data_IF_238787402560
#
_entry.id   IF_238787402560
#
_cell.length_a   1.000
_cell.length_b   1.000
_cell.length_c   1.000
_cell.angle_alpha   90.00
_cell.angle_beta   90.00
_cell.angle_gamma   90.00
#
_symmetry.space_group_name_H-M   'P 1'
#
loop_
_entity.id
_entity.type
_entity.pdbx_description
1 polymer ?
#
# COMPACT_ATOMS: atom_id res chain seq x y z
N UNK A 1 14.16 7.73 -21.62
CA UNK A 1 14.50 6.56 -20.98
C UNK A 1 15.12 6.99 -19.15
N UNK A 2 16.30 7.30 -19.27
CA UNK A 2 17.20 7.63 -18.15
C UNK A 2 15.88 8.65 -16.92
N UNK A 3 15.44 9.37 -17.95
CA UNK A 3 14.83 10.14 -16.92
C UNK A 3 13.38 9.36 -16.16
N UNK A 4 12.43 9.09 -17.24
CA UNK A 4 11.52 8.25 -16.84
C UNK A 4 11.98 7.21 -15.82
N UNK A 5 12.99 6.33 -15.38
CA UNK A 5 13.75 5.90 -14.87
C UNK A 5 13.65 6.22 -13.15
N UNK A 6 13.86 7.48 -13.53
CA UNK A 6 14.38 8.43 -11.92
C UNK A 6 12.93 8.84 -11.55
N UNK A 7 12.35 9.36 -12.38
CA UNK A 7 10.80 9.49 -11.87
C UNK A 7 10.20 8.09 -11.17
N UNK A 8 10.30 7.17 -12.34
CA UNK A 8 9.57 5.68 -11.35
C UNK A 8 9.98 5.67 -9.98
N UNK A 9 11.17 5.63 -10.28
CA UNK A 9 11.70 5.34 -8.75
C UNK A 9 11.56 6.40 -7.86
N UNK A 10 11.05 7.51 -8.28
CA UNK A 10 10.97 8.75 -6.66
C UNK A 10 9.47 8.50 -6.72
N UNK A 11 8.49 7.78 -8.08
CA UNK A 11 7.34 7.95 -7.42
C UNK A 11 6.28 7.09 -7.32
N UNK A 12 6.85 6.03 -7.72
CA UNK A 12 6.61 4.49 -7.63
C UNK A 12 7.69 3.35 -6.39
N UNK A 13 8.77 3.58 -6.82
CA UNK A 13 9.93 2.69 -6.23
C UNK A 13 10.13 2.97 -4.75
N UNK A 14 10.35 4.40 -4.48
CA UNK A 14 10.62 4.85 -3.11
C UNK A 14 9.39 4.23 -1.94
N UNK A 15 8.13 4.88 -2.50
CA UNK A 15 7.07 4.46 -2.19
C UNK A 15 6.74 2.96 -2.32
N UNK A 16 7.03 2.19 -2.79
CA UNK A 16 6.61 0.86 -2.91
C UNK A 16 7.86 -0.21 -1.97
N UNK A 17 8.72 0.03 -1.88
CA UNK A 17 9.88 -0.26 -1.52
C UNK A 17 10.00 0.14 0.21
N UNK A 18 9.18 1.69 0.84
CA UNK A 18 9.22 1.63 2.23
C UNK A 18 7.85 0.46 2.69
N UNK A 19 6.75 0.63 1.91
CA UNK A 19 5.72 0.19 2.11
C UNK A 19 5.83 -1.46 1.92
N UNK A 20 6.43 -2.25 1.48
CA UNK A 20 6.81 -3.29 1.21
C UNK A 20 7.80 -3.44 2.30
N UNK A 21 8.50 -2.91 2.92
CA UNK A 21 9.22 -2.99 4.03
C UNK A 21 8.82 -3.13 5.19
N UNK A 22 7.96 -1.92 5.53
CA UNK A 22 7.40 -1.66 6.69
C UNK A 22 6.13 -2.78 6.66
N UNK A 23 5.63 -3.09 6.04
CA UNK A 23 4.39 -4.26 6.01
C UNK A 23 4.89 -5.58 6.25
N UNK A 24 5.95 -6.02 5.60
CA UNK A 24 6.66 -7.14 5.74
C UNK A 24 7.26 -7.38 7.21
N UNK A 25 7.96 -6.03 7.90
CA UNK A 25 8.52 -5.85 9.18
C UNK A 25 7.86 -6.18 10.10
N UNK A 26 6.33 -5.54 9.83
CA UNK A 26 4.97 -5.42 10.72
C UNK A 26 4.39 -6.78 11.31
N UNK A 27 4.02 -7.05 9.81
CA UNK A 27 4.05 -8.40 9.44
C UNK A 27 4.16 -9.72 10.66
N UNK A 28 5.88 -10.17 10.33
CA UNK A 28 6.95 -10.97 10.90
C UNK A 28 6.67 -10.37 12.79
N UNK A 29 6.95 -8.89 12.93
CA UNK A 29 7.22 -8.60 14.00
C UNK A 29 5.70 -9.07 14.74
N UNK A 30 4.44 -9.15 14.23
CA UNK A 30 3.35 -9.58 14.87
C UNK A 30 2.98 -11.18 15.04
N UNK A 31 3.68 -11.95 14.10
CA UNK A 31 3.75 -13.54 13.78
C UNK A 31 2.32 -13.30 12.99
N UNK A 32 1.87 -12.82 12.40
CA UNK A 32 0.99 -12.80 11.25
C UNK A 32 1.69 -13.56 10.13
N UNK A 33 3.12 -13.63 9.89
CA UNK A 33 3.51 -14.58 8.72
C UNK A 33 4.76 -15.32 10.02
N UNK A 34 3.58 -17.17 9.30
CA UNK A 34 4.77 -17.50 10.50
C UNK A 34 6.36 -17.81 10.01
N UNK A 35 7.17 -18.83 10.36
CA UNK A 35 8.49 -18.96 9.65
C UNK A 35 8.46 -18.51 8.63
N UNK A 36 9.21 -17.58 7.44
CA UNK A 36 9.23 -17.27 6.54
C UNK A 36 10.54 -16.79 6.25
N UNK A 37 11.36 -17.44 5.19
CA UNK A 37 12.72 -17.29 4.61
C UNK A 37 13.12 -16.45 3.84
N UNK A 38 12.34 -16.42 2.49
CA UNK A 38 12.37 -15.38 1.20
C UNK A 38 11.50 -15.39 1.08
N UNK A 39 11.22 -13.63 0.08
CA UNK A 39 10.46 -13.23 -0.69
C UNK A 39 9.18 -14.17 -0.90
N UNK A 40 9.50 -15.46 -1.18
CA UNK A 40 8.74 -16.11 -2.04
C UNK A 40 7.80 -16.71 -0.92
N UNK A 41 8.36 -17.14 0.45
CA UNK A 41 7.67 -17.70 1.50
C UNK A 41 6.36 -16.38 1.79
N UNK A 42 7.31 -15.25 1.86
CA UNK A 42 5.98 -14.36 2.33
C UNK A 42 4.84 -14.06 1.49
N UNK A 43 5.06 -14.13 -0.12
CA UNK A 43 4.39 -14.16 -0.64
C UNK A 43 3.33 -15.03 -0.81
N UNK A 44 3.48 -16.40 -0.94
CA UNK A 44 2.91 -17.62 -0.75
C UNK A 44 2.08 -17.54 0.83
N UNK A 45 2.81 -17.25 2.10
CA UNK A 45 1.51 -17.01 2.93
C UNK A 45 0.81 -15.93 3.35
N UNK A 46 1.07 -14.79 2.87
CA UNK A 46 0.49 -13.88 2.19
C UNK A 46 -0.91 -14.05 1.45
N UNK A 47 -1.09 -14.47 0.02
CA UNK A 47 -1.66 -15.09 -0.78
C UNK A 47 -2.77 -16.07 0.08
N UNK A 48 -2.19 -16.70 0.55
CA UNK A 48 -3.00 -18.19 1.17
C UNK A 48 -3.86 -17.73 2.85
N UNK A 49 -3.65 -16.31 3.17
CA UNK A 49 -3.66 -15.76 4.48
C UNK A 49 -5.28 -15.04 3.46
N UNK A 50 -4.74 -14.39 2.56
CA UNK A 50 -5.45 -13.50 1.21
C UNK A 50 -6.76 -14.60 0.82
N UNK A 51 -7.05 -15.78 0.81
CA UNK A 51 -7.41 -16.64 0.39
C UNK A 51 -8.54 -16.72 1.24
N UNK A 52 -8.11 -17.15 2.35
CA UNK A 52 -8.63 -17.70 3.89
C UNK A 52 -9.86 -16.43 4.01
N UNK A 53 -11.23 -16.84 4.33
CA UNK A 53 -12.19 -15.83 5.22
C UNK A 53 -11.84 -15.21 6.58
N UNK A 54 -11.42 -16.34 7.27
CA UNK A 54 -10.88 -16.43 8.36
C UNK A 54 -9.92 -15.50 8.92
N UNK A 55 -8.61 -16.20 8.24
CA UNK A 55 -6.78 -15.20 8.02
C UNK A 55 -7.38 -13.74 7.63
N UNK A 56 -8.38 -13.13 6.55
CA UNK A 56 -8.54 -11.69 6.95
C UNK A 56 -9.44 -11.30 7.71
N UNK A 57 -9.83 -11.66 8.78
CA UNK A 57 -10.19 -11.02 10.13
C UNK A 57 -8.99 -10.91 11.29
N UNK A 58 -7.86 -11.37 11.17
CA UNK A 58 -6.84 -11.90 11.83
C UNK A 58 -6.03 -10.44 11.81
N UNK A 59 -5.13 -10.22 12.75
CA UNK A 59 -4.21 -8.78 12.82
C UNK A 59 -5.28 -7.35 13.10
N UNK A 60 -4.26 -6.63 12.92
CA UNK A 60 -5.02 -5.12 12.96
C UNK A 60 -5.64 -4.90 11.57
N UNK A 61 -5.78 -3.66 11.55
CA UNK A 61 -6.93 -2.77 10.62
C UNK A 61 -5.89 -2.69 9.27
N UNK A 62 -4.81 -2.41 9.43
CA UNK A 62 -3.87 -2.12 8.38
C UNK A 62 -3.49 -3.65 7.97
N UNK A 63 -3.17 -4.65 8.41
CA UNK A 63 -2.54 -5.73 7.71
C UNK A 63 -3.89 -6.69 6.63
N UNK A 64 -4.83 -6.68 7.83
CA UNK A 64 -6.27 -6.70 7.51
C UNK A 64 -6.58 -6.21 5.99
N UNK A 65 -6.21 -4.63 5.95
CA UNK A 65 -6.41 -3.71 4.29
C UNK A 65 -5.40 -4.03 3.35
N UNK A 66 -4.45 -4.64 3.54
CA UNK A 66 -3.20 -5.01 2.99
C UNK A 66 -4.05 -6.53 2.17
N UNK A 67 -3.94 -7.24 2.85
CA UNK A 67 -5.09 -9.11 2.91
C UNK A 67 -5.89 -8.46 2.03
N UNK A 68 -7.06 -7.25 2.26
CA UNK A 68 -8.16 -7.31 1.78
C UNK A 68 -7.79 -6.64 0.26
N UNK A 69 -7.23 -6.10 -0.13
CA UNK A 69 -6.49 -5.67 -1.24
C UNK A 69 -5.55 -6.57 -2.27
N UNK A 70 -5.59 -7.76 -1.66
CA UNK A 70 -4.72 -8.95 -2.63
C UNK A 70 -3.40 -9.62 -1.95
N UNK A 71 -2.86 -8.51 -0.96
CA UNK A 71 -1.59 -8.59 -0.51
C UNK A 71 -0.48 -9.33 -1.52
N UNK A 72 0.79 -9.33 -0.58
CA UNK A 72 1.83 -9.37 -1.57
C UNK A 72 1.98 -8.06 -2.02
N UNK A 73 2.65 -8.25 -3.96
CA UNK A 73 3.27 -6.58 -4.54
C UNK A 73 2.09 -6.07 -4.65
N UNK A 74 0.88 -6.42 -5.23
CA UNK A 74 -0.52 -5.92 -5.72
C UNK A 74 -1.36 -5.29 -4.34
N UNK A 75 -0.84 -5.85 -3.52
CA UNK A 75 -1.76 -5.20 -2.55
C UNK A 75 -0.84 -3.78 -1.79
N UNK A 76 0.41 -4.25 -1.61
CA UNK A 76 1.42 -2.79 -1.88
C UNK A 76 1.31 -1.43 -2.16
N UNK A 77 1.59 -1.87 -3.75
CA UNK A 77 0.81 -1.15 -4.80
C UNK A 77 -0.30 -0.56 -4.46
N UNK A 78 -1.26 -1.49 -4.11
CA UNK A 78 -2.98 -0.65 -3.90
C UNK A 78 -3.24 -0.13 -2.86
N UNK A 79 -2.44 -0.57 -1.98
CA UNK A 79 -2.06 0.56 -0.14
C UNK A 79 -1.44 1.62 -0.86
N UNK A 80 -0.36 1.66 -1.43
CA UNK A 80 0.38 2.93 -1.72
C UNK A 80 -0.69 3.74 -2.65
N UNK A 81 -1.27 3.74 -3.32
CA UNK A 81 -2.11 4.00 -4.52
C UNK A 81 -3.24 4.76 -3.72
N UNK A 82 -3.27 4.01 -2.53
CA UNK A 82 -4.82 4.08 -2.25
C UNK A 82 -4.16 5.50 -0.86
N UNK A 83 -3.26 5.63 -0.36
CA UNK A 83 -2.38 6.51 0.50
C UNK A 83 -2.31 8.27 -0.20
N UNK A 84 -1.79 7.81 -2.07
CA UNK A 84 -1.48 8.86 -2.87
C UNK A 84 -2.95 9.45 -2.70
N UNK A 85 -4.17 9.26 -3.16
CA UNK A 85 -5.26 9.12 -3.49
C UNK A 85 -5.65 10.10 -2.17
N UNK A 86 -5.38 9.51 -0.73
CA UNK A 86 -6.21 10.23 0.37
C UNK A 86 -5.44 11.05 0.83
N UNK A 87 -4.06 11.51 0.68
CA UNK A 87 -3.08 12.26 0.89
C UNK A 87 -4.00 13.05 0.16
N UNK A 88 -3.54 13.19 -1.57
CA UNK A 88 -4.03 14.08 -2.13
C UNK A 88 -5.41 15.15 -1.76
N UNK A 89 -6.27 14.14 -0.75
CA UNK A 89 -7.59 14.95 -0.75
C UNK A 89 -7.84 15.33 0.97
N UNK A 90 -6.97 14.93 1.56
CA UNK A 90 -6.42 15.36 2.71
C UNK A 90 -5.51 17.03 2.59
N UNK A 91 -5.02 16.78 1.79
CA UNK A 91 -4.00 18.19 0.92
C UNK A 91 -5.55 19.66 0.35
N UNK A 92 -5.91 18.91 -0.08
CA UNK A 92 -6.42 19.80 -1.25
C UNK A 92 -7.35 20.14 0.06
N UNK A 93 -8.09 19.27 0.88
CA UNK A 93 -9.31 20.02 1.89
C UNK A 93 -8.12 21.20 2.73
N UNK A 94 -6.75 20.93 3.34
CA UNK A 94 -6.40 21.84 4.02
C UNK A 94 -5.96 23.36 3.41
N UNK A 95 -5.64 22.59 1.47
CA UNK A 95 -5.26 23.95 1.25
C UNK A 95 -6.98 25.07 0.96
N UNK A 96 -8.04 24.46 1.15
CA UNK A 96 -9.04 25.03 0.58
C UNK A 96 -9.84 25.37 1.79
N UNK A 97 -9.59 24.76 3.34
CA UNK A 97 -10.44 25.26 4.10
C UNK A 97 -10.80 26.62 4.82
N UNK A 98 -12.09 26.45 4.88
CA UNK A 98 -12.40 28.08 4.93
C UNK A 98 -12.51 28.68 6.22
N UNK A 99 -12.13 27.66 7.73
CA UNK A 99 -12.34 27.81 9.07
C UNK A 99 -13.45 26.90 9.92
N UNK A 100 -13.08 26.95 10.89
CA UNK A 100 -13.59 26.25 11.34
C UNK A 100 -15.38 25.79 11.65
N UNK A 101 -15.92 26.81 11.42
CA UNK A 101 -17.34 27.64 11.55
C UNK A 101 -17.93 27.25 10.00
N UNK A 102 -17.91 26.99 9.43
CA UNK A 102 -17.87 26.71 7.64
C UNK A 102 -18.31 25.23 7.69
N UNK A 103 -17.07 24.97 8.21
CA UNK A 103 -16.57 23.06 8.16
C UNK A 103 -18.15 22.89 9.32
N UNK A 104 -17.89 23.21 10.41
CA UNK A 104 -19.34 22.80 11.54
C UNK A 104 -20.72 22.79 10.90
N UNK A 105 -20.92 23.72 10.15
CA UNK A 105 -22.41 24.05 9.25
C UNK A 105 -22.38 23.15 7.94
N UNK A 106 -21.50 22.64 7.04
CA UNK A 106 -21.21 21.51 6.57
C UNK A 106 -21.72 20.16 7.08
N UNK A 107 -21.43 19.85 8.09
CA UNK A 107 -21.27 18.37 8.84
C UNK A 107 -22.64 18.14 8.78
N UNK A 108 -23.12 17.39 7.89
CA UNK A 108 -24.75 16.62 7.77
C UNK A 108 -24.49 15.35 7.15
N UNK A 109 -25.61 14.69 7.48
CA UNK A 109 -25.77 13.25 7.03
C UNK A 109 -25.50 13.13 5.27
N UNK A 110 -25.91 13.88 4.48
CA UNK A 110 -25.84 14.33 3.51
C UNK A 110 -24.04 14.57 3.21
N UNK A 111 -23.26 15.27 4.15
CA UNK A 111 -21.75 14.93 3.80
C UNK A 111 -21.06 13.72 4.49
N UNK A 112 -21.53 13.17 5.45
CA UNK A 112 -21.39 11.66 6.19
C UNK A 112 -21.44 10.95 5.19
N UNK A 113 -22.71 10.87 4.20
CA UNK A 113 -22.91 9.88 3.03
C UNK A 113 -21.66 10.01 1.74
N UNK A 114 -21.50 11.61 1.64
CA UNK A 114 -20.61 11.91 0.28
C UNK A 114 -19.09 11.43 0.88
N UNK A 115 -18.52 11.62 2.11
CA UNK A 115 -16.86 10.74 2.85
C UNK A 115 -17.12 9.18 2.20
N UNK A 116 -18.21 8.45 3.12
CA UNK A 116 -18.40 6.84 2.85
C UNK A 116 -18.09 6.40 1.31
N UNK A 117 -19.16 7.26 -0.04
CA UNK A 117 -19.20 6.71 -0.89
C UNK A 117 -17.45 7.45 -1.56
N UNK A 118 -16.73 8.42 -1.41
CA UNK A 118 -15.77 8.48 -2.63
C UNK A 118 -14.82 7.71 -1.16
N UNK A 119 -14.45 7.35 0.01
CA UNK A 119 -13.85 6.10 0.41
C UNK A 119 -14.23 4.61 -0.19
N UNK A 120 -14.85 4.61 -0.53
CA UNK A 120 -15.55 3.32 -1.18
C UNK A 120 -14.69 3.54 -2.49
N UNK A 121 -15.01 4.37 -3.41
CA UNK A 121 -14.27 4.64 -5.09
C UNK A 121 -13.24 5.00 -4.71
N UNK A 122 -12.34 5.08 -3.65
CA UNK A 122 -11.02 5.85 -3.65
C UNK A 122 -10.45 4.07 -3.34
N UNK A 123 -10.89 3.23 -2.62
CA UNK A 123 -10.82 1.75 -2.51
C UNK A 123 -10.81 1.06 -3.99
N UNK A 124 -11.96 1.32 -4.71
CA UNK A 124 -12.32 0.50 -5.39
C UNK A 124 -11.21 1.38 -6.71
N UNK A 125 -10.55 2.50 -6.72
CA UNK A 125 -9.58 2.74 -8.00
C UNK A 125 -8.15 2.51 -7.31
N UNK A 126 -8.02 2.49 -5.97
CA UNK A 126 -6.72 1.47 -5.63
C UNK A 126 -6.53 -0.09 -5.61
N UNK A 127 -7.48 -0.74 -6.00
CA UNK A 127 -7.15 -1.69 -6.07
C UNK A 127 -7.13 -1.97 -7.70
N UNK A 128 -8.22 -0.95 -8.19
CA UNK A 128 -7.69 -1.06 -10.10
C UNK A 128 -6.86 -0.12 -10.45
N UNK A 129 -5.54 0.19 -9.19
CA UNK A 129 -4.41 0.76 -9.48
C UNK A 129 -3.83 0.42 -10.97
N UNK A 130 -3.49 -0.46 -11.63
CA UNK A 130 -3.33 -0.42 -12.94
C UNK A 130 -3.64 0.78 -14.07
N UNK A 131 -4.71 0.46 -13.86
CA UNK A 131 -5.30 1.48 -15.05
C UNK A 131 -5.08 2.80 -14.30
N UNK A 132 -5.26 2.91 -13.16
CA UNK A 132 -5.15 4.38 -12.49
C UNK A 132 -3.57 5.07 -12.92
N UNK A 133 -2.88 4.30 -12.84
CA UNK A 133 -1.10 4.45 -13.43
C UNK A 133 -1.28 4.52 -14.71
N UNK A 134 -2.21 4.02 -15.13
CA UNK A 134 -1.99 4.41 -16.95
C UNK A 134 -2.60 5.53 -17.71
N UNK A 135 -3.31 6.09 -16.62
CA UNK A 135 -3.84 7.66 -17.21
C UNK A 135 -2.77 8.79 -16.85
N UNK A 136 -1.42 8.39 -16.12
CA UNK A 136 -0.39 9.02 -15.90
C UNK A 136 1.17 8.85 -16.11
N UNK A 137 1.31 8.30 -16.33
CA UNK A 137 2.40 7.31 -17.62
C UNK A 137 2.22 7.07 -18.43
N UNK A 138 2.87 7.63 -19.35
CA UNK A 138 3.26 7.73 -21.05
C UNK A 138 2.96 6.06 -21.87
N UNK A 139 2.24 5.42 -22.18
CA UNK A 139 1.95 4.10 -22.65
C UNK A 139 3.50 3.32 -22.78
N UNK A 140 4.32 3.90 -23.42
CA UNK A 140 6.10 3.46 -23.96
C UNK A 140 6.75 3.05 -23.04
N UNK A 141 6.24 3.86 -21.61
CA UNK A 141 7.27 3.57 -20.34
C UNK A 141 6.75 2.81 -19.24
N UNK A 142 5.79 2.06 -19.25
CA UNK A 142 4.61 1.69 -18.58
C UNK A 142 5.18 0.34 -17.42
N UNK A 143 6.22 -0.22 -18.74
CA UNK A 143 6.61 -1.25 -18.47
C UNK A 143 8.32 -0.88 -17.16
N UNK A 144 8.85 0.25 -17.68
CA UNK A 144 9.63 0.54 -16.53
C UNK A 144 9.40 0.88 -15.17
N UNK A 145 8.02 1.55 -14.92
CA UNK A 145 7.42 1.80 -13.83
C UNK A 145 7.01 0.39 -12.75
N UNK A 146 6.38 -0.32 -13.95
CA UNK A 146 6.22 -1.88 -13.71
C UNK A 146 7.48 -2.66 -13.23
N UNK A 147 8.95 -2.59 -13.26
CA UNK A 147 9.76 -2.74 -13.53
C UNK A 147 10.56 -2.33 -11.59
N UNK A 148 10.60 -0.88 -11.54
CA UNK A 148 11.03 -0.11 -11.10
C UNK A 148 10.26 -0.81 -9.66
N UNK A 149 8.78 -0.51 -9.79
CA UNK A 149 8.02 -0.87 -8.48
C UNK A 149 8.08 -2.13 -7.45
N UNK A 150 7.94 -3.45 -9.15
CA UNK A 150 8.24 -4.35 -8.40
C UNK A 150 9.69 -4.72 -8.01
N UNK A 151 10.58 -4.08 -8.00
CA UNK A 151 12.38 -4.37 -7.93
C UNK A 151 11.84 -3.73 -6.62
N UNK A 152 11.61 -2.29 -6.18
CA UNK A 152 11.19 -1.91 -4.82
C UNK A 152 11.07 -2.85 -3.81
N UNK A 153 9.40 -3.22 -4.42
CA UNK A 153 9.08 -4.25 -3.49
C UNK A 153 9.95 -5.70 -2.93
N UNK A 154 10.51 -6.12 -3.97
CA UNK A 154 11.54 -7.15 -3.95
C UNK A 154 12.51 -6.83 -2.61
N UNK A 155 12.93 -5.76 -2.79
CA UNK A 155 14.04 -5.54 -2.36
C UNK A 155 13.28 -5.03 -1.10
N UNK A 156 12.37 -4.13 -0.84
CA UNK A 156 11.78 -3.82 0.51
C UNK A 156 11.98 -5.17 1.56
N UNK A 157 10.83 -6.13 0.99
CA UNK A 157 10.28 -7.26 1.83
C UNK A 157 11.54 -8.21 2.30
N UNK A 158 12.37 -8.35 1.39
CA UNK A 158 14.01 -9.35 1.46
C UNK A 158 14.51 -8.11 2.52
N UNK A 159 14.51 -6.87 3.00
CA UNK A 159 15.36 -6.32 3.72
C UNK A 159 14.64 -6.49 4.92
N UNK A 160 13.19 -6.37 5.44
CA UNK A 160 12.15 -6.98 6.24
C UNK A 160 12.40 -8.31 6.85
N UNK A 161 12.68 -9.28 5.54
CA UNK A 161 13.18 -10.67 6.38
C UNK A 161 14.19 -10.93 7.05
N UNK A 162 15.76 -10.14 6.34
CA UNK A 162 16.71 -9.81 7.07
C UNK A 162 16.66 -9.60 7.87
N UNK A 163 16.13 -8.31 8.39
CA UNK A 163 16.68 -7.79 9.67
C UNK A 163 15.44 -8.27 10.62
N UNK A 164 14.77 -9.22 10.30
CA UNK A 164 13.43 -10.02 11.39
C UNK A 164 14.44 -10.68 12.13
N UNK A 165 15.66 -11.81 10.94
CA UNK A 165 15.63 -12.90 11.18
C UNK A 165 17.29 -12.53 12.47
N UNK A 166 17.81 -11.42 11.93
CA UNK A 166 19.38 -10.56 12.46
C UNK A 166 18.80 -10.41 14.25
N UNK A 167 17.52 -9.66 14.05
CA UNK A 167 16.99 -9.42 15.92
C UNK A 167 16.65 -10.39 16.48
N UNK A 168 16.02 -11.90 15.35
CA UNK A 168 16.26 -13.10 16.31
C UNK A 168 16.91 -13.76 17.02
N UNK A 169 18.01 -13.84 16.27
CA UNK A 169 19.64 -14.59 16.42
C UNK A 169 20.04 -13.55 17.85
N UNK A 170 19.99 -12.23 17.82
CA UNK A 170 20.67 -11.62 19.21
C UNK A 170 19.89 -11.70 20.44
N UNK A 171 18.29 -12.03 20.25
CA UNK A 171 17.51 -12.33 21.18
C UNK A 171 17.68 -13.21 21.99
N UNK A 172 18.29 -14.96 21.09
CA UNK A 172 18.07 -15.92 21.83
C UNK A 172 19.65 -16.41 22.38
#
# INVERSE_FOLDING_TARGET
MIQEFFIALIKAGLPVGLASYLLAWWALRNGYLGDVETVKDIEQEVKRLAKDKEGKKEGDPVHRKWLSMGGGFYGVVALVTLLFIEVGEVLDFLVNFKGVGPFIDSLSIGFLVAVFIETIKNSFMAIAWPAYWLTDIPGEYIWVWFMVAYGAYWLGSNLAARKFRESDEESG
#
